data_IF_820309513613
#
_entry.id   IF_820309513613
#
_cell.length_a   1.000
_cell.length_b   1.000
_cell.length_c   1.000
_cell.angle_alpha   90.00
_cell.angle_beta   90.00
_cell.angle_gamma   90.00
#
_symmetry.space_group_name_H-M   'P 1'
#
loop_
_entity.id
_entity.type
_entity.pdbx_description
1 polymer ?
#
# COMPACT_ATOMS: atom_id res chain seq x y z
N UNK A 1 -7.65 -21.33 -16.12
CA UNK A 1 -6.06 -21.17 -15.67
C UNK A 1 -6.04 -19.91 -15.05
N UNK A 2 -6.04 -19.95 -13.88
CA UNK A 2 -5.75 -18.83 -12.49
C UNK A 2 -4.93 -18.66 -12.53
N UNK A 3 -4.73 -17.49 -12.45
CA UNK A 3 -3.23 -17.39 -12.84
C UNK A 3 -1.98 -17.36 -11.45
N UNK A 4 -0.54 -17.17 -11.80
CA UNK A 4 0.47 -18.10 -10.90
C UNK A 4 1.16 -17.07 -9.57
N UNK A 5 -0.03 -16.30 -9.36
CA UNK A 5 0.05 -15.17 -8.35
C UNK A 5 -0.63 -15.06 -7.18
N UNK A 6 0.14 -15.71 -6.42
CA UNK A 6 0.17 -16.17 -5.07
C UNK A 6 -0.09 -14.80 -4.25
N UNK A 7 -0.52 -14.07 -3.99
CA UNK A 7 -0.81 -13.04 -3.26
C UNK A 7 -0.86 -13.26 -2.20
N UNK A 8 0.72 -13.08 -1.75
CA UNK A 8 0.72 -13.30 -0.19
C UNK A 8 0.30 -11.78 1.00
N UNK A 9 -1.32 -12.56 1.57
CA UNK A 9 -1.54 -11.29 2.94
C UNK A 9 -0.94 -10.78 4.07
N UNK A 10 -1.38 -9.58 4.67
CA UNK A 10 -0.37 -9.36 5.51
C UNK A 10 -0.11 -10.07 6.80
N UNK A 11 -1.13 -11.46 7.28
CA UNK A 11 -1.71 -12.28 8.14
C UNK A 11 -0.21 -13.07 7.41
N UNK A 12 -0.13 -13.80 6.38
CA UNK A 12 0.96 -14.72 5.90
C UNK A 12 2.43 -13.68 6.68
N UNK A 13 2.53 -12.62 5.69
CA UNK A 13 3.99 -11.85 6.63
C UNK A 13 4.20 -11.81 7.57
N UNK A 14 3.24 -11.50 8.64
CA UNK A 14 3.59 -11.43 10.35
C UNK A 14 3.65 -13.13 10.67
N UNK A 15 2.89 -14.45 10.12
CA UNK A 15 3.16 -15.56 10.38
C UNK A 15 4.63 -16.08 10.13
N UNK A 16 5.13 -15.31 9.10
CA UNK A 16 6.56 -15.47 8.46
C UNK A 16 7.41 -14.82 9.17
N UNK A 17 7.24 -13.74 9.91
CA UNK A 17 8.08 -12.45 11.07
C UNK A 17 9.27 -11.82 9.86
N UNK A 18 9.12 -12.06 8.57
CA UNK A 18 10.18 -11.07 8.07
C UNK A 18 9.31 -11.05 6.43
N UNK A 19 9.64 -9.48 5.70
CA UNK A 19 9.75 -9.12 4.20
C UNK A 19 10.09 -10.14 3.11
N UNK A 20 9.31 -10.71 2.40
CA UNK A 20 9.91 -11.26 1.12
C UNK A 20 10.70 -10.55 0.23
N UNK A 21 10.49 -9.41 0.11
CA UNK A 21 11.40 -8.39 -0.36
C UNK A 21 10.88 -8.67 -2.32
N UNK A 22 9.52 -8.97 -2.73
CA UNK A 22 9.56 -9.69 -3.78
C UNK A 22 8.80 -8.11 -4.14
N UNK A 23 8.28 -6.64 -3.64
CA UNK A 23 7.45 -5.47 -3.94
C UNK A 23 5.95 -6.07 -3.44
N UNK A 24 5.49 -7.03 -2.68
CA UNK A 24 4.15 -7.36 -2.09
C UNK A 24 3.48 -6.36 -1.66
N UNK A 25 2.46 -5.72 -2.11
CA UNK A 25 1.65 -5.23 -2.22
C UNK A 25 1.12 -4.67 -0.49
N UNK A 26 0.41 -5.96 0.11
CA UNK A 26 0.41 -5.60 1.44
C UNK A 26 1.77 -6.29 2.57
N UNK A 27 2.77 -5.95 1.51
CA UNK A 27 3.93 -5.80 3.02
C UNK A 27 3.49 -4.74 4.14
N UNK A 28 3.24 -5.62 5.46
CA UNK A 28 2.94 -4.65 6.69
C UNK A 28 4.53 -3.48 6.48
N UNK A 29 5.96 -4.19 6.10
CA UNK A 29 7.05 -2.94 6.37
C UNK A 29 7.21 -2.51 5.06
N UNK A 30 6.33 -2.43 4.12
CA UNK A 30 6.36 -1.72 3.08
C UNK A 30 6.22 -0.64 3.42
N UNK A 31 6.65 1.10 3.09
CA UNK A 31 6.61 2.37 3.84
C UNK A 31 5.17 2.67 2.16
N UNK A 32 3.97 2.88 3.10
CA UNK A 32 3.24 3.39 1.85
C UNK A 32 3.69 5.01 1.82
N UNK A 33 4.11 4.91 0.69
CA UNK A 33 4.26 6.27 0.24
C UNK A 33 2.53 6.66 -0.01
N UNK A 34 2.03 7.95 0.55
CA UNK A 34 0.97 8.43 0.45
C UNK A 34 0.69 9.44 -0.37
N UNK A 35 0.83 8.81 -1.62
CA UNK A 35 0.50 9.91 -2.85
C UNK A 35 -0.69 9.95 -2.61
N UNK A 36 -0.76 11.77 -2.12
CA UNK A 36 -1.89 12.33 -1.78
C UNK A 36 -3.00 13.21 -2.23
N UNK A 37 -4.14 13.16 -1.80
CA UNK A 37 -5.62 13.90 -2.26
C UNK A 37 -5.98 14.11 -1.21
N UNK A 38 -5.49 15.42 -0.03
CA UNK A 38 -6.33 16.74 0.11
C UNK A 38 -5.62 17.98 -0.59
N UNK A 39 -6.04 18.32 -1.75
CA UNK A 39 -6.35 19.84 -2.07
C UNK A 39 -7.60 19.91 -1.15
N UNK A 40 -7.49 20.62 -0.52
CA UNK A 40 -8.83 21.14 -0.28
C UNK A 40 -8.26 22.68 0.34
N UNK A 41 -7.39 23.22 -0.44
CA UNK A 41 -6.79 24.92 -0.22
C UNK A 41 -8.12 25.68 -1.15
N UNK A 42 -9.41 25.55 -0.17
CA UNK A 42 -10.63 26.44 -0.28
C UNK A 42 -10.31 27.56 -0.40
N UNK A 43 -9.63 28.34 -2.08
CA UNK A 43 -9.72 29.33 -2.38
C UNK A 43 -10.71 28.86 -3.02
N UNK A 44 -11.86 30.01 -2.36
CA UNK A 44 -13.04 30.99 -2.97
C UNK A 44 -12.54 31.96 -2.90
N UNK A 45 -11.54 32.82 -3.52
CA UNK A 45 -11.91 33.84 -4.61
C UNK A 45 -13.00 34.82 -4.57
N UNK A 46 -12.67 36.08 -4.10
CA UNK A 46 -12.85 37.24 -4.48
C UNK A 46 -15.06 37.76 -4.54
N UNK A 47 -14.90 38.51 -4.11
CA UNK A 47 -15.62 39.47 -4.16
C UNK A 47 -15.36 40.32 -2.49
#
# INVERSE_FOLDING_TARGET
MDGPYLVFTEAYHRKRGYCCNSGCRHCPWRPTEQRGEESNSESELAS
#
